data_IF_138117416092
#
_entry.id   IF_138117416092
#
_cell.length_a   1.000
_cell.length_b   1.000
_cell.length_c   1.000
_cell.angle_alpha   90.00
_cell.angle_beta   90.00
_cell.angle_gamma   90.00
#
_symmetry.space_group_name_H-M   'P 1'
#
loop_
_entity.id
_entity.type
_entity.pdbx_description
1 polymer ?
#
# COMPACT_ATOMS: atom_id res chain seq x y z
N UNK A 1 3.88 5.18 -31.65
CA UNK A 1 3.65 6.29 -32.11
C UNK A 1 4.98 6.17 -32.59
N UNK A 2 5.27 7.25 -33.70
CA UNK A 2 6.65 7.48 -33.91
C UNK A 2 7.12 8.77 -33.01
N UNK A 3 8.79 8.95 -33.55
CA UNK A 3 9.24 10.06 -32.49
C UNK A 3 8.67 10.90 -32.76
N UNK A 4 8.85 11.65 -33.72
CA UNK A 4 7.93 13.00 -34.81
C UNK A 4 6.31 12.94 -34.23
N UNK A 5 5.62 11.91 -34.05
CA UNK A 5 3.94 11.91 -33.78
C UNK A 5 4.09 12.45 -31.97
N UNK A 6 4.99 11.93 -31.56
CA UNK A 6 5.48 12.05 -29.61
C UNK A 6 6.01 13.58 -29.53
N UNK A 7 7.07 14.00 -30.05
CA UNK A 7 7.20 15.62 -30.54
C UNK A 7 5.94 16.74 -30.75
N UNK A 8 5.51 16.05 -31.82
CA UNK A 8 4.62 17.07 -32.28
C UNK A 8 3.15 16.97 -31.21
N UNK A 9 2.78 16.08 -30.18
CA UNK A 9 1.87 15.91 -29.24
C UNK A 9 2.36 16.59 -28.00
N UNK A 10 3.90 16.36 -28.20
CA UNK A 10 4.27 17.31 -26.55
C UNK A 10 4.63 18.31 -26.75
N UNK A 11 4.38 19.28 -28.16
CA UNK A 11 5.00 20.53 -28.35
C UNK A 11 6.53 20.55 -27.92
N UNK A 12 7.25 19.94 -28.09
CA UNK A 12 8.78 19.57 -27.47
C UNK A 12 9.90 19.29 -29.00
N UNK A 13 11.06 20.13 -28.62
CA UNK A 13 12.04 20.20 -29.77
C UNK A 13 13.04 18.90 -29.59
N UNK A 14 13.59 18.24 -30.08
CA UNK A 14 14.40 17.71 -30.56
C UNK A 14 15.85 18.03 -30.24
N UNK A 15 16.21 19.20 -30.35
CA UNK A 15 17.77 19.93 -29.90
C UNK A 15 17.69 20.87 -28.73
N UNK A 16 16.43 21.47 -28.67
CA UNK A 16 16.32 22.92 -27.34
C UNK A 16 15.28 22.50 -26.51
N UNK A 17 15.22 20.84 -26.63
CA UNK A 17 13.60 20.60 -25.50
C UNK A 17 12.68 21.65 -25.59
N UNK A 18 12.19 21.76 -23.99
CA UNK A 18 11.00 22.74 -23.69
C UNK A 18 11.55 24.18 -23.14
N UNK A 19 11.02 25.08 -23.78
CA UNK A 19 11.11 26.54 -23.27
C UNK A 19 10.63 26.79 -21.30
N UNK A 20 11.46 27.56 -20.40
CA UNK A 20 11.21 27.70 -19.27
C UNK A 20 10.02 28.25 -19.22
N UNK A 21 9.37 28.49 -20.30
CA UNK A 21 7.67 29.15 -19.66
C UNK A 21 7.24 28.03 -19.81
N UNK A 22 6.82 26.76 -21.09
CA UNK A 22 6.57 25.73 -21.39
C UNK A 22 6.78 24.89 -19.65
N UNK A 23 7.75 24.80 -19.58
CA UNK A 23 8.27 24.06 -17.94
C UNK A 23 7.20 24.46 -17.00
N UNK A 24 7.26 25.62 -16.67
CA UNK A 24 6.47 26.76 -15.47
C UNK A 24 4.66 26.04 -15.73
N UNK A 25 4.48 26.23 -17.03
CA UNK A 25 3.05 26.15 -17.37
C UNK A 25 2.85 24.38 -17.39
N UNK A 26 3.53 23.42 -17.30
CA UNK A 26 3.23 22.18 -16.84
C UNK A 26 3.24 21.57 -15.95
N UNK A 27 4.62 22.38 -14.88
CA UNK A 27 4.56 22.07 -13.50
C UNK A 27 2.86 22.50 -12.78
N UNK A 28 2.46 23.61 -13.33
CA UNK A 28 1.61 23.83 -12.87
C UNK A 28 0.28 23.23 -12.83
N UNK A 29 0.02 22.83 -14.63
CA UNK A 29 -1.27 21.96 -14.95
C UNK A 29 -0.74 20.19 -14.37
N UNK A 30 0.19 20.20 -14.27
CA UNK A 30 0.48 18.26 -13.91
C UNK A 30 1.17 18.27 -12.45
N UNK A 31 1.36 19.29 -11.87
CA UNK A 31 2.60 19.46 -10.84
C UNK A 31 3.80 18.47 -11.12
N UNK A 32 4.36 18.81 -9.84
CA UNK A 32 5.64 18.07 -9.93
C UNK A 32 5.61 16.84 -9.86
N UNK A 33 6.55 15.99 -10.83
CA UNK A 33 6.92 14.72 -10.97
C UNK A 33 7.51 14.16 -10.47
N UNK A 34 6.45 13.92 -8.74
CA UNK A 34 6.92 13.54 -7.59
C UNK A 34 5.92 12.80 -7.19
N UNK A 35 6.24 11.68 -6.53
CA UNK A 35 4.94 10.78 -6.02
C UNK A 35 4.12 11.22 -4.77
N UNK A 36 3.38 11.32 -4.94
CA UNK A 36 3.06 12.41 -3.20
C UNK A 36 2.72 11.11 -2.78
N UNK A 37 3.50 11.41 -1.10
CA UNK A 37 3.08 10.85 0.23
C UNK A 37 1.68 10.84 0.43
N UNK A 38 1.02 9.85 0.55
CA UNK A 38 0.03 9.39 1.64
C UNK A 38 1.46 8.86 1.90
N UNK A 39 0.92 9.24 3.44
CA UNK A 39 1.97 9.26 4.47
C UNK A 39 2.32 7.81 4.98
N UNK A 40 3.04 7.40 5.54
CA UNK A 40 3.16 6.09 5.44
C UNK A 40 2.29 4.91 6.41
N UNK A 41 1.03 4.00 6.17
CA UNK A 41 0.28 3.37 7.49
C UNK A 41 1.46 3.28 8.37
N UNK A 42 0.62 4.10 9.46
CA UNK A 42 1.40 3.58 10.74
C UNK A 42 1.22 2.21 10.86
N UNK A 43 2.03 1.62 11.75
CA UNK A 43 1.90 0.46 11.98
C UNK A 43 0.89 0.20 12.90
N UNK A 44 0.11 0.59 13.84
CA UNK A 44 -1.09 0.57 14.71
C UNK A 44 -2.08 0.31 13.30
N UNK A 45 -2.02 0.96 12.45
CA UNK A 45 -3.14 1.17 11.06
C UNK A 45 -3.15 -0.08 10.58
N UNK A 46 -2.15 -0.67 10.35
CA UNK A 46 -2.14 -1.62 9.88
C UNK A 46 -2.24 -2.80 10.59
N UNK A 47 -2.24 -2.86 11.54
CA UNK A 47 -2.61 -3.71 12.71
C UNK A 47 -4.18 -3.84 12.43
N UNK A 48 -4.35 -2.87 13.08
CA UNK A 48 -5.84 -2.79 13.13
C UNK A 48 -6.95 -3.02 11.73
N UNK A 49 -6.52 -2.51 10.43
CA UNK A 49 -7.42 -2.81 9.50
C UNK A 49 -6.83 -4.64 9.48
N UNK A 50 -5.85 -5.54 9.82
CA UNK A 50 -6.00 -7.02 10.05
C UNK A 50 -6.93 -7.72 11.00
N UNK A 51 -7.11 -6.81 11.85
CA UNK A 51 -8.35 -6.91 13.27
C UNK A 51 -9.32 -7.06 12.96
N UNK A 52 -9.72 -6.20 11.85
CA UNK A 52 -11.05 -5.17 11.52
C UNK A 52 -11.35 -6.44 10.32
N UNK A 53 -10.45 -7.00 9.50
CA UNK A 53 -10.84 -8.19 8.87
C UNK A 53 -11.91 -8.70 8.90
N UNK A 54 -13.29 -9.54 8.11
CA UNK A 54 -14.27 -10.04 8.36
C UNK A 54 -13.52 -11.91 8.66
N UNK A 55 -12.52 -11.85 7.78
CA UNK A 55 -12.40 -13.27 8.19
C UNK A 55 -11.34 -13.49 9.50
N UNK A 56 -10.53 -12.49 9.99
CA UNK A 56 -10.25 -12.31 11.77
C UNK A 56 -11.07 -12.65 12.51
N UNK A 57 -12.37 -11.34 12.33
CA UNK A 57 -13.32 -11.47 13.20
C UNK A 57 -14.45 -12.80 12.75
N UNK A 58 -14.16 -13.80 11.92
CA UNK A 58 -14.76 -15.04 12.34
C UNK A 58 -14.21 -15.37 13.05
N UNK A 59 -12.55 -15.75 12.72
CA UNK A 59 -11.55 -16.81 13.65
C UNK A 59 -11.57 -16.37 15.14
N UNK A 60 -11.64 -15.12 15.40
CA UNK A 60 -11.70 -14.62 16.52
C UNK A 60 -13.30 -15.18 17.60
N UNK A 61 -14.38 -15.19 16.43
CA UNK A 61 -15.57 -15.47 17.13
C UNK A 61 -15.51 -17.27 17.36
N UNK A 62 -14.67 -17.97 16.31
CA UNK A 62 -14.58 -19.27 16.71
C UNK A 62 -13.58 -19.62 17.66
N UNK A 63 -12.54 -19.06 18.20
CA UNK A 63 -12.20 -19.31 18.81
C UNK A 63 -12.40 -18.93 20.46
N UNK A 64 -13.31 -18.01 20.71
CA UNK A 64 -14.35 -17.36 21.75
C UNK A 64 -15.29 -18.78 22.26
N UNK A 65 -15.97 -19.46 20.68
CA UNK A 65 -16.61 -19.92 21.21
C UNK A 65 -16.37 -21.45 21.73
N UNK A 66 -15.31 -21.97 20.99
CA UNK A 66 -14.73 -22.96 21.27
C UNK A 66 -13.81 -22.96 22.74
N UNK A 67 -13.49 -21.47 23.20
CA UNK A 67 -13.05 -21.40 24.53
C UNK A 67 -14.37 -21.71 25.56
N UNK A 68 -15.43 -20.74 25.33
CA UNK A 68 -16.55 -21.24 25.65
C UNK A 68 -17.04 -23.01 25.99
N UNK A 69 -16.98 -23.80 24.98
CA UNK A 69 -17.13 -24.61 25.31
C UNK A 69 -16.11 -25.50 26.27
N UNK A 70 -14.73 -25.07 26.48
CA UNK A 70 -13.89 -25.87 27.40
C UNK A 70 -12.82 -26.38 26.67
N UNK A 71 -12.93 -26.20 25.48
CA UNK A 71 -11.66 -26.75 24.04
C UNK A 71 -10.50 -25.74 24.14
N UNK A 72 -9.62 -25.84 24.82
CA UNK A 72 -8.55 -25.18 25.18
C UNK A 72 -7.58 -25.58 23.80
N UNK A 73 -7.13 -26.69 24.05
CA UNK A 73 -6.34 -27.17 22.53
C UNK A 73 -7.02 -26.65 21.29
N UNK A 74 -8.16 -26.76 21.27
CA UNK A 74 -8.44 -26.13 19.53
C UNK A 74 -8.90 -24.40 19.92
N UNK A 75 -9.18 -23.49 21.08
CA UNK A 75 -8.87 -22.63 21.15
C UNK A 75 -7.62 -21.98 20.48
N UNK A 76 -6.33 -22.75 21.59
CA UNK A 76 -4.81 -22.43 21.52
C UNK A 76 -4.49 -22.28 19.65
N UNK A 77 -5.26 -23.45 19.49
CA UNK A 77 -4.28 -23.63 18.06
C UNK A 77 -5.30 -22.39 17.37
N UNK A 78 -6.34 -22.08 17.30
CA UNK A 78 -7.37 -20.94 16.25
C UNK A 78 -6.77 -19.92 16.55
N UNK A 79 -6.07 -19.20 18.21
CA UNK A 79 -5.32 -18.07 18.39
C UNK A 79 -3.74 -17.84 17.77
N UNK A 80 -3.22 -18.99 17.73
CA UNK A 80 -2.16 -18.94 17.10
C UNK A 80 -1.85 -19.04 15.89
N UNK A 81 -2.95 -19.42 15.00
CA UNK A 81 -2.90 -19.07 13.57
C UNK A 81 -3.00 -17.70 13.69
N UNK A 82 -4.50 -17.20 14.14
CA UNK A 82 -4.67 -15.74 13.77
C UNK A 82 -3.51 -15.01 14.09
N UNK A 83 -2.65 -15.16 15.29
CA UNK A 83 -1.51 -14.51 15.86
C UNK A 83 -0.37 -14.58 14.58
N UNK A 84 -0.33 -15.43 13.93
CA UNK A 84 0.57 -16.01 12.61
C UNK A 84 0.41 -15.40 11.62
N UNK A 85 -1.16 -15.14 11.21
CA UNK A 85 -1.27 -14.78 10.26
C UNK A 85 -1.51 -13.18 9.81
N UNK A 86 -2.03 -12.24 11.25
CA UNK A 86 -1.41 -10.88 11.72
C UNK A 86 0.03 -10.47 11.62
N UNK A 87 1.10 -11.15 11.98
CA UNK A 87 2.50 -10.80 12.24
C UNK A 87 2.82 -11.17 10.62
N UNK A 88 2.24 -11.85 9.75
CA UNK A 88 2.58 -12.36 8.54
C UNK A 88 2.41 -11.08 7.85
N UNK A 89 1.13 -10.97 7.65
CA UNK A 89 0.36 -9.86 7.03
C UNK A 89 0.82 -8.13 7.29
N UNK A 90 0.92 -8.08 8.71
CA UNK A 90 2.18 -6.63 9.07
C UNK A 90 3.24 -6.84 8.44
N UNK A 91 3.69 -7.97 8.36
CA UNK A 91 5.65 -7.74 7.40
C UNK A 91 5.24 -8.04 6.46
N UNK A 92 4.40 -8.18 5.58
CA UNK A 92 4.15 -8.35 4.50
C UNK A 92 3.96 -6.92 4.08
N UNK A 93 2.74 -6.12 4.36
CA UNK A 93 2.71 -4.87 4.27
C UNK A 93 3.42 -4.04 4.66
N UNK A 94 4.22 -3.67 5.53
CA UNK A 94 5.13 -3.25 6.26
C UNK A 94 6.24 -2.97 5.20
N UNK A 95 6.51 -4.16 4.61
CA UNK A 95 7.78 -4.79 3.89
C UNK A 95 7.43 -3.95 2.43
N UNK A 96 6.13 -4.21 2.17
CA UNK A 96 5.91 -3.30 0.81
C UNK A 96 5.90 -1.79 0.88
N UNK A 97 5.42 -1.37 2.01
CA UNK A 97 5.88 -0.04 2.24
C UNK A 97 6.57 0.54 2.09
N UNK A 98 8.11 0.16 2.66
CA UNK A 98 9.49 0.05 2.65
C UNK A 98 9.83 0.08 1.21
N UNK A 99 9.25 -1.03 0.54
CA UNK A 99 9.71 -0.76 -0.80
C UNK A 99 9.21 -0.13 -2.00
N UNK A 100 8.21 1.18 -1.55
CA UNK A 100 7.52 2.04 -2.08
C UNK A 100 8.68 3.14 -1.96
N UNK A 101 8.77 3.10 -0.73
CA UNK A 101 9.60 4.29 0.09
C UNK A 101 11.11 4.40 -0.61
N UNK A 102 11.68 3.20 -0.99
CA UNK A 102 12.92 3.34 -1.58
C UNK A 102 13.12 3.13 -3.10
N UNK A 103 11.53 3.32 -3.82
CA UNK A 103 11.46 3.58 -5.38
C UNK A 103 11.43 5.46 -5.62
N UNK A 104 11.26 5.87 -4.69
CA UNK A 104 11.45 7.23 -4.58
C UNK A 104 13.06 7.86 -5.71
#
# INVERSE_FOLDING_TARGET
MTTTAVLSELDSNLDSGLSAAQVTQRQQQYGPNQLQERGGKQPLRILWEQISSTMVLILIAAAVVSGLLGKTTETIAISAIVVLFALLGFVQEYRAEQAMAALK
#
